data_IF_772583440560
#
_entry.id   IF_772583440560
#
_cell.length_a   1.000
_cell.length_b   1.000
_cell.length_c   1.000
_cell.angle_alpha   90.00
_cell.angle_beta   90.00
_cell.angle_gamma   90.00
#
_symmetry.space_group_name_H-M   'P 1'
#
loop_
_entity.id
_entity.type
_entity.pdbx_description
1 polymer ?
#
# COMPACT_ATOMS: atom_id res chain seq x y z
N UNK A 1 -26.00 -18.69 8.94
CA UNK A 1 -25.47 -17.49 9.95
C UNK A 1 -24.35 -18.78 11.10
N UNK A 2 -23.32 -18.49 11.01
CA UNK A 2 -22.50 -19.34 12.24
C UNK A 2 -22.52 -18.32 13.65
N UNK A 3 -22.68 -18.71 14.04
CA UNK A 3 -22.61 -18.06 16.00
C UNK A 3 -20.70 -17.54 16.03
N UNK A 4 -20.93 -16.54 16.03
CA UNK A 4 -19.98 -15.62 16.89
C UNK A 4 -19.57 -16.20 17.90
N UNK A 5 -18.38 -16.99 18.42
CA UNK A 5 -18.06 -17.00 19.24
C UNK A 5 -17.12 -16.39 20.52
N UNK A 6 -16.56 -15.56 20.07
CA UNK A 6 -15.52 -14.72 20.46
C UNK A 6 -15.48 -13.50 19.24
N UNK A 7 -15.39 -12.64 19.72
CA UNK A 7 -14.79 -11.32 19.48
C UNK A 7 -13.36 -10.40 19.47
N UNK A 8 -12.34 -10.11 19.64
CA UNK A 8 -11.62 -8.59 20.03
C UNK A 8 -12.21 -7.81 19.62
N UNK A 9 -12.42 -6.42 20.23
CA UNK A 9 -12.84 -5.21 19.96
C UNK A 9 -11.38 -4.60 20.46
N UNK A 10 -11.20 -3.64 18.99
CA UNK A 10 -10.13 -2.48 19.27
C UNK A 10 -10.85 -1.02 19.48
N UNK A 11 -11.12 -0.62 20.33
CA UNK A 11 -11.90 0.72 20.79
C UNK A 11 -11.15 2.05 19.81
N UNK A 12 -9.56 2.09 19.74
CA UNK A 12 -9.01 2.68 19.47
C UNK A 12 -9.03 3.04 17.81
N UNK A 13 -9.08 1.63 16.88
CA UNK A 13 -8.79 1.64 15.49
C UNK A 13 -9.95 2.92 14.68
N UNK A 14 -9.19 2.93 13.80
CA UNK A 14 -10.23 4.28 12.98
C UNK A 14 -10.27 3.44 11.46
N UNK A 15 -11.51 4.07 11.24
CA UNK A 15 -11.65 3.40 9.47
C UNK A 15 -11.92 4.97 8.86
N UNK A 16 -10.94 4.60 7.48
CA UNK A 16 -11.00 5.83 6.15
C UNK A 16 -11.28 5.29 5.24
N UNK A 17 -12.22 5.64 4.27
CA UNK A 17 -12.49 5.60 3.01
C UNK A 17 -11.01 6.15 2.46
N UNK A 18 -10.17 5.69 1.95
CA UNK A 18 -8.85 5.93 0.65
C UNK A 18 -9.03 6.44 -0.33
N UNK A 19 -10.45 5.80 -1.12
CA UNK A 19 -10.57 6.42 -2.55
C UNK A 19 -10.99 7.82 -2.13
N UNK A 20 -12.27 8.38 -1.34
CA UNK A 20 -13.00 9.23 -0.83
C UNK A 20 -11.49 10.40 -0.57
N UNK A 21 -10.37 10.37 0.25
CA UNK A 21 -9.58 11.09 0.75
C UNK A 21 -8.49 11.22 0.09
N UNK A 22 -8.27 9.86 -1.09
CA UNK A 22 -7.01 10.36 -2.62
C UNK A 22 -7.72 11.63 -3.29
N UNK A 23 -8.68 11.27 -3.74
CA UNK A 23 -9.77 11.97 -4.53
C UNK A 23 -9.42 13.66 -4.00
N UNK A 24 -10.40 13.92 -2.59
CA UNK A 24 -10.25 15.01 -2.11
C UNK A 24 -8.85 16.28 -2.07
N UNK A 25 -7.75 15.38 -1.54
CA UNK A 25 -6.27 15.56 -1.64
C UNK A 25 -6.21 15.89 -2.88
N UNK A 26 -6.27 15.03 -3.49
CA UNK A 26 -5.69 15.55 -5.31
C UNK A 26 -6.34 17.33 -5.53
N UNK A 27 -7.60 16.97 -5.44
CA UNK A 27 -8.32 18.46 -5.46
C UNK A 27 -7.35 19.54 -5.06
N UNK A 28 -7.52 19.48 -3.79
CA UNK A 28 -6.72 20.12 -3.03
C UNK A 28 -5.72 20.75 -2.92
N UNK A 29 -4.59 20.02 -3.38
CA UNK A 29 -3.32 20.04 -4.16
C UNK A 29 -3.39 20.82 -5.54
N UNK A 30 -4.30 20.02 -6.36
CA UNK A 30 -4.45 20.91 -7.74
C UNK A 30 -4.62 23.02 -7.50
N UNK A 31 -5.46 22.82 -6.00
CA UNK A 31 -6.03 24.42 -5.42
C UNK A 31 -4.56 24.97 -4.88
N UNK A 32 -3.75 24.19 -4.64
CA UNK A 32 -2.09 24.63 -4.64
C UNK A 32 -1.28 24.51 -5.64
N UNK A 33 -1.59 24.57 -6.65
CA UNK A 33 -0.86 24.69 -8.06
C UNK A 33 -0.34 23.19 -8.07
N UNK A 34 -0.71 22.13 -7.73
CA UNK A 34 -0.03 20.78 -8.35
C UNK A 34 -0.85 20.34 -9.84
N UNK A 35 -0.02 20.23 -10.52
CA UNK A 35 -0.36 19.61 -12.31
C UNK A 35 -0.31 18.52 -12.31
N UNK A 36 -1.84 17.91 -12.24
CA UNK A 36 -1.91 16.22 -12.77
C UNK A 36 -2.25 15.51 -14.31
N UNK A 37 -0.99 14.99 -14.45
CA UNK A 37 -0.99 14.50 -15.53
C UNK A 37 -1.89 13.02 -15.79
N UNK A 38 -2.92 12.79 -15.75
CA UNK A 38 -3.75 11.83 -15.68
C UNK A 38 -3.58 10.91 -17.38
N UNK A 39 -3.69 9.59 -17.58
CA UNK A 39 -3.43 8.86 -19.06
C UNK A 39 -2.56 8.93 -19.94
N UNK A 40 -1.51 9.40 -18.90
CA UNK A 40 0.36 9.26 -19.30
C UNK A 40 1.04 8.40 -18.98
N UNK A 41 1.63 7.67 -20.28
CA UNK A 41 2.38 6.40 -19.92
C UNK A 41 3.48 7.07 -19.75
N UNK A 42 4.38 6.47 -18.50
CA UNK A 42 5.74 6.62 -18.12
C UNK A 42 6.73 5.43 -18.71
N UNK A 43 7.64 5.96 -19.98
CA UNK A 43 8.47 5.31 -20.69
C UNK A 43 10.01 5.22 -20.21
N UNK A 44 10.11 5.97 -18.65
CA UNK A 44 11.62 5.85 -18.72
C UNK A 44 12.26 7.29 -18.13
N UNK A 45 12.92 6.99 -17.52
CA UNK A 45 13.82 8.84 -16.70
C UNK A 45 14.60 8.75 -17.44
N UNK A 46 15.14 10.36 -17.62
CA UNK A 46 15.95 10.65 -18.30
C UNK A 46 17.63 10.85 -16.86
N UNK A 47 18.32 10.33 -17.46
CA UNK A 47 19.52 10.36 -16.58
C UNK A 47 20.68 10.58 -17.57
N UNK A 48 21.29 11.84 -16.93
CA UNK A 48 22.66 12.35 -17.85
C UNK A 48 23.86 12.81 -16.64
N UNK A 49 25.11 12.23 -16.30
CA UNK A 49 26.67 12.40 -15.64
C UNK A 49 25.66 12.47 -13.79
N UNK A 50 25.06 10.72 -14.30
CA UNK A 50 24.30 10.02 -12.70
C UNK A 50 23.25 11.44 -11.82
N UNK A 51 22.45 12.45 -12.75
CA UNK A 51 21.26 13.21 -12.30
C UNK A 51 20.24 12.49 -13.21
N UNK A 52 19.24 13.02 -12.44
CA UNK A 52 18.07 12.65 -12.91
C UNK A 52 17.51 14.08 -13.60
N UNK A 53 17.09 14.38 -14.77
CA UNK A 53 16.83 15.35 -15.94
C UNK A 53 15.03 15.46 -16.02
N UNK A 54 14.41 14.50 -15.61
CA UNK A 54 13.10 14.67 -15.73
C UNK A 54 12.87 13.35 -16.07
N UNK A 55 11.57 12.66 -16.52
CA UNK A 55 10.54 11.73 -17.14
C UNK A 55 9.97 11.33 -18.74
N UNK A 56 10.29 10.70 -19.32
CA UNK A 56 10.02 10.49 -20.71
C UNK A 56 8.37 9.74 -20.21
N UNK A 57 7.63 10.04 -21.30
CA UNK A 57 6.12 10.13 -21.27
C UNK A 57 5.89 10.04 -22.77
N UNK A 58 4.73 8.95 -23.09
CA UNK A 58 3.78 9.13 -24.43
C UNK A 58 3.33 10.36 -24.98
N UNK A 59 3.51 11.45 -24.41
CA UNK A 59 3.01 12.81 -24.13
C UNK A 59 4.44 14.17 -24.54
N UNK A 60 5.47 13.14 -24.35
CA UNK A 60 6.73 13.76 -24.14
C UNK A 60 7.68 14.09 -23.22
N UNK A 61 8.72 14.98 -22.99
CA UNK A 61 9.81 15.00 -21.97
C UNK A 61 9.16 16.17 -21.21
N UNK A 62 9.00 15.82 -19.49
CA UNK A 62 8.88 16.37 -18.63
C UNK A 62 10.19 16.40 -17.81
N UNK A 63 10.94 17.47 -17.43
CA UNK A 63 11.80 18.13 -17.14
C UNK A 63 11.65 18.29 -15.76
N UNK A 64 12.93 17.53 -14.90
CA UNK A 64 12.55 18.11 -13.39
C UNK A 64 13.92 17.85 -12.68
N UNK A 65 14.22 19.01 -11.97
CA UNK A 65 15.35 18.38 -10.83
C UNK A 65 15.37 17.21 -10.10
N UNK A 66 14.24 17.01 -9.35
CA UNK A 66 13.94 15.46 -8.62
C UNK A 66 12.86 15.09 -8.81
N UNK A 67 12.93 13.70 -9.00
CA UNK A 67 11.96 12.65 -9.80
C UNK A 67 11.55 11.77 -8.16
N UNK A 68 10.08 11.47 -7.77
CA UNK A 68 9.92 11.03 -6.74
C UNK A 68 9.03 9.31 -7.35
N UNK A 69 9.65 8.22 -7.21
CA UNK A 69 9.29 7.17 -7.82
C UNK A 69 8.26 6.64 -7.04
N UNK A 70 6.71 6.72 -7.00
CA UNK A 70 5.74 6.26 -6.18
C UNK A 70 4.75 5.19 -6.74
N UNK A 71 5.34 4.01 -7.58
CA UNK A 71 4.39 3.55 -8.73
C UNK A 71 4.32 2.04 -7.64
N UNK A 72 4.29 2.41 -6.74
CA UNK A 72 3.55 0.87 -6.08
C UNK A 72 4.69 -0.43 -6.28
N UNK A 73 3.91 -1.71 -7.00
CA UNK A 73 4.41 -2.33 -7.43
C UNK A 73 4.82 -2.45 -8.90
N UNK A 74 4.94 -1.68 -9.41
CA UNK A 74 5.25 -1.55 -10.86
C UNK A 74 6.73 -0.35 -10.68
N UNK A 75 7.29 0.18 -9.41
CA UNK A 75 8.27 1.07 -9.49
C UNK A 75 9.72 -0.05 -9.57
N UNK A 76 9.98 -1.20 -9.67
CA UNK A 76 10.73 -2.03 -9.82
C UNK A 76 11.17 -1.90 -11.30
N UNK A 77 10.46 -1.78 -11.84
CA UNK A 77 10.21 -1.85 -13.42
C UNK A 77 10.83 -0.41 -14.31
N UNK A 78 10.32 0.32 -13.84
CA UNK A 78 10.75 2.01 -13.83
C UNK A 78 12.78 2.05 -13.77
N UNK A 79 12.70 1.50 -12.41
CA UNK A 79 14.18 1.73 -12.20
C UNK A 79 14.84 0.97 -12.46
N UNK A 80 14.90 -0.56 -12.65
CA UNK A 80 15.37 -1.46 -12.89
C UNK A 80 16.27 -1.18 -14.23
N UNK A 81 16.06 -0.80 -15.48
CA UNK A 81 17.15 -0.17 -16.53
C UNK A 81 18.25 0.65 -16.16
N UNK A 82 17.98 1.38 -15.36
CA UNK A 82 19.48 2.59 -13.93
C UNK A 82 20.05 1.49 -13.26
N UNK A 83 20.05 0.09 -13.25
CA UNK A 83 21.11 -0.32 -12.36
C UNK A 83 20.08 -0.77 -10.43
N UNK A 84 19.03 -0.22 -10.28
CA UNK A 84 18.64 0.06 -9.28
C UNK A 84 17.93 -1.41 -8.85
N UNK A 85 18.00 -2.21 -8.13
CA UNK A 85 17.53 -3.25 -7.63
C UNK A 85 16.31 -3.03 -6.20
N UNK A 86 15.12 -2.93 -6.27
CA UNK A 86 14.10 -2.46 -5.77
C UNK A 86 13.38 -3.72 -5.66
N UNK A 87 13.68 -4.26 -4.37
CA UNK A 87 13.05 -5.89 -3.62
C UNK A 87 11.71 -5.54 -3.65
N UNK A 88 11.15 -5.05 -4.33
CA UNK A 88 9.68 -4.72 -4.13
C UNK A 88 8.28 -5.41 -5.21
N UNK A 89 7.60 -6.57 -4.17
CA UNK A 89 7.04 -8.25 -5.41
C UNK A 89 5.20 -8.02 -5.34
N UNK A 90 4.78 -7.83 -6.52
CA UNK A 90 3.24 -7.73 -6.38
C UNK A 90 2.69 -8.99 -5.88
N UNK A 91 2.30 -8.83 -4.28
CA UNK A 91 1.27 -9.05 -4.10
C UNK A 91 -0.44 -9.12 -4.31
N UNK A 92 -0.86 -10.12 -4.78
CA UNK A 92 -2.02 -9.76 -5.46
C UNK A 92 -3.34 -10.04 -4.69
N UNK A 93 -4.02 -9.03 -3.93
CA UNK A 93 -5.02 -9.35 -3.15
C UNK A 93 -6.63 -9.19 -3.94
N UNK A 94 -7.79 -9.88 -3.71
CA UNK A 94 -8.99 -9.57 -4.03
C UNK A 94 -10.15 -8.44 -3.21
N UNK A 95 -11.04 -8.14 -4.18
CA UNK A 95 -11.79 -7.01 -3.14
C UNK A 95 -13.56 -6.92 -3.96
N UNK A 96 -14.45 -6.99 -3.14
CA UNK A 96 -16.09 -6.82 -3.10
C UNK A 96 -16.51 -5.30 -2.80
N UNK A 97 -17.11 -4.45 -3.76
CA UNK A 97 -17.86 -3.32 -3.17
C UNK A 97 -19.38 -3.73 -3.43
N UNK A 98 -19.70 -3.55 -2.26
CA UNK A 98 -20.94 -4.39 -2.45
C UNK A 98 -22.10 -3.33 -1.82
N UNK A 99 -22.94 -3.08 -3.06
CA UNK A 99 -23.95 -1.91 -1.85
C UNK A 99 -24.98 -2.55 -0.81
N UNK A 100 -25.18 -1.53 -0.28
CA UNK A 100 -26.13 -2.05 1.10
C UNK A 100 -27.37 -1.56 0.90
N UNK A 101 -28.22 -3.02 0.98
CA UNK A 101 -29.74 -2.42 0.58
C UNK A 101 -30.62 -3.13 2.31
N UNK A 102 -29.91 -3.65 2.80
CA UNK A 102 -30.43 -3.07 4.48
C UNK A 102 -29.58 -2.98 5.18
N UNK A 103 -29.12 -1.59 5.45
CA UNK A 103 -28.77 -1.07 6.50
C UNK A 103 -28.52 -2.19 7.99
N UNK A 104 -29.65 -2.02 8.59
CA UNK A 104 -29.38 -3.17 10.17
C UNK A 104 -29.08 -4.52 10.24
N UNK A 105 -28.70 -4.88 8.89
CA UNK A 105 -27.89 -6.46 8.74
C UNK A 105 -26.51 -5.85 8.00
N UNK A 106 -25.59 -4.82 7.91
CA UNK A 106 -24.85 -4.00 7.04
C UNK A 106 -23.40 -4.27 8.39
N UNK A 107 -22.32 -4.40 8.15
CA UNK A 107 -21.49 -4.25 9.68
C UNK A 107 -21.35 -2.66 9.52
N UNK A 108 -21.44 -2.24 11.19
CA UNK A 108 -20.97 -0.63 11.89
C UNK A 108 -19.75 -0.57 11.52
N UNK A 109 -18.94 -1.18 11.42
CA UNK A 109 -17.36 -0.90 11.54
C UNK A 109 -16.63 -1.76 10.93
N UNK A 110 -15.15 -1.71 10.86
CA UNK A 110 -14.48 -2.75 10.28
C UNK A 110 -14.39 -4.14 10.95
N UNK A 111 -14.55 -5.29 10.86
CA UNK A 111 -14.51 -6.75 11.31
C UNK A 111 -13.29 -7.54 10.08
N UNK A 112 -12.45 -7.87 11.03
CA UNK A 112 -11.52 -9.16 10.74
C UNK A 112 -12.27 -10.39 10.40
N UNK A 113 -12.44 -11.06 9.31
CA UNK A 113 -13.05 -12.53 10.14
C UNK A 113 -11.69 -13.31 9.56
N UNK A 114 -10.93 -13.62 10.76
CA UNK A 114 -9.80 -14.46 10.88
C UNK A 114 -9.95 -15.95 10.81
N UNK A 115 -11.48 -16.44 9.92
CA UNK A 115 -10.97 -17.79 9.57
C UNK A 115 -10.52 -17.93 8.12
N UNK A 116 -11.28 -16.81 7.19
CA UNK A 116 -10.74 -16.07 6.07
C UNK A 116 -9.52 -15.54 5.73
N UNK A 117 -9.34 -14.62 6.58
CA UNK A 117 -8.59 -13.37 6.51
C UNK A 117 -9.29 -12.45 5.89
N UNK A 118 -10.13 -11.76 5.69
CA UNK A 118 -11.02 -11.26 5.02
C UNK A 118 -11.09 -9.98 6.05
N UNK A 119 -11.32 -8.52 5.50
CA UNK A 119 -11.37 -6.94 6.10
C UNK A 119 -12.65 -7.13 5.83
N UNK A 120 -14.14 -7.10 6.70
CA UNK A 120 -15.09 -6.58 6.00
C UNK A 120 -15.46 -5.50 6.59
N UNK A 121 -15.81 -3.92 5.80
CA UNK A 121 -15.97 -2.53 5.98
C UNK A 121 -17.11 -1.74 5.61
N UNK A 122 -17.82 -1.21 6.51
CA UNK A 122 -18.54 -0.23 6.07
C UNK A 122 -17.92 1.19 5.37
N UNK A 123 -18.23 0.99 4.64
CA UNK A 123 -17.64 2.80 3.87
C UNK A 123 -18.97 3.32 3.26
N UNK A 124 -19.82 4.21 3.93
CA UNK A 124 -20.88 4.99 4.10
C UNK A 124 -22.47 3.72 3.66
N UNK A 125 -22.84 4.11 1.88
CA UNK A 125 -23.41 3.04 1.48
C UNK A 125 -22.66 1.73 0.77
N UNK A 126 -22.15 1.50 0.86
CA UNK A 126 -21.31 0.38 0.47
C UNK A 126 -20.28 -0.65 2.22
N UNK A 127 -20.48 -1.98 1.49
CA UNK A 127 -19.31 -2.55 2.54
C UNK A 127 -18.61 -2.74 1.07
N UNK A 128 -17.23 -2.80 1.65
CA UNK A 128 -15.92 -3.34 1.15
C UNK A 128 -15.25 -4.50 1.66
N UNK A 129 -15.25 -5.22 1.01
CA UNK A 129 -14.80 -6.83 1.64
C UNK A 129 -13.46 -7.21 0.72
N UNK A 130 -12.38 -7.19 1.80
CA UNK A 130 -11.14 -7.27 1.00
C UNK A 130 -10.28 -8.36 1.62
N UNK A 131 -9.47 -9.45 0.47
CA UNK A 131 -8.41 -10.18 1.54
C UNK A 131 -7.27 -10.86 0.55
N UNK A 132 -7.17 -12.08 0.86
CA UNK A 132 -6.31 -13.32 0.46
C UNK A 132 -4.55 -12.45 -0.39
N UNK A 133 -4.08 -13.09 -0.10
CA UNK A 133 -2.20 -13.47 -0.77
C UNK A 133 -1.94 -14.05 -1.59
N UNK A 134 -2.39 -13.73 -3.05
CA UNK A 134 -1.96 -14.76 -4.10
C UNK A 134 -0.47 -14.29 -4.67
N UNK A 135 0.49 -14.99 -5.16
CA UNK A 135 2.01 -14.87 -5.14
C UNK A 135 1.55 -15.35 -6.68
N UNK A 136 1.31 -14.56 -7.70
CA UNK A 136 0.84 -14.29 -9.42
C UNK A 136 1.96 -13.38 -9.75
N UNK A 137 2.66 -12.93 -9.53
CA UNK A 137 3.38 -11.70 -10.02
C UNK A 137 2.29 -10.85 -10.22
N UNK A 138 2.41 -10.10 -11.48
CA UNK A 138 1.80 -8.91 -12.38
C UNK A 138 0.54 -9.71 -12.60
N UNK A 139 0.21 -11.18 -12.61
CA UNK A 139 -1.30 -11.13 -13.15
C UNK A 139 -2.02 -10.52 -12.85
N UNK A 140 -3.42 -9.82 -13.02
CA UNK A 140 -4.15 -9.29 -12.17
C UNK A 140 -5.63 -9.95 -12.92
N UNK A 141 -5.77 -11.16 -13.38
CA UNK A 141 -6.33 -11.89 -13.77
C UNK A 141 -7.66 -12.02 -12.68
N UNK A 142 -8.77 -11.98 -12.92
CA UNK A 142 -10.00 -12.28 -11.42
C UNK A 142 -10.28 -13.77 -11.89
N UNK A 143 -10.30 -14.42 -10.71
CA UNK A 143 -10.67 -15.68 -10.56
C UNK A 143 -11.79 -15.69 -9.91
N UNK A 144 -12.62 -16.32 -10.18
CA UNK A 144 -14.51 -16.57 -9.81
C UNK A 144 -14.64 -17.40 -8.78
N UNK A 145 -13.53 -18.30 -8.19
CA UNK A 145 -13.50 -18.81 -6.90
C UNK A 145 -13.14 -17.72 -5.67
N UNK A 146 -12.10 -16.98 -5.82
CA UNK A 146 -11.56 -16.14 -4.96
C UNK A 146 -13.18 -15.03 -4.77
N UNK A 147 -13.93 -14.85 -5.66
CA UNK A 147 -14.66 -13.99 -5.44
C UNK A 147 -15.93 -14.77 -4.68
N UNK A 148 -16.06 -16.45 -5.18
CA UNK A 148 -17.18 -17.16 -4.09
C UNK A 148 -16.52 -17.00 -2.46
N UNK A 149 -15.93 -16.90 -2.37
CA UNK A 149 -15.13 -16.98 -0.75
C UNK A 149 -15.13 -15.48 -0.25
N UNK A 150 -15.14 -14.73 -1.09
CA UNK A 150 -15.30 -13.15 -0.34
C UNK A 150 -17.16 -13.04 -0.45
N UNK A 151 -17.48 -13.60 -1.00
CA UNK A 151 -19.27 -13.11 -1.26
C UNK A 151 -19.49 -13.71 -0.12
N UNK A 152 -19.37 -15.35 0.32
CA UNK A 152 -19.32 -16.23 1.28
C UNK A 152 -19.62 -15.85 2.86
N UNK A 153 -18.02 -15.71 3.05
CA UNK A 153 -18.10 -14.70 4.10
C UNK A 153 -18.74 -13.96 4.55
N UNK A 154 -18.85 -12.43 3.60
CA UNK A 154 -20.19 -11.57 3.98
C UNK A 154 -21.06 -11.86 3.58
N UNK A 155 -21.68 -12.70 3.14
CA UNK A 155 -23.05 -13.03 3.27
C UNK A 155 -23.59 -13.85 5.11
N UNK A 156 -22.35 -14.83 5.19
CA UNK A 156 -22.67 -15.56 6.60
C UNK A 156 -22.19 -14.47 7.58
N UNK A 157 -22.21 -13.27 7.27
CA UNK A 157 -21.40 -12.37 9.05
C UNK A 157 -22.98 -11.16 8.46
N UNK A 158 -23.02 -10.70 7.28
CA UNK A 158 -23.53 -9.46 7.18
C UNK A 158 -24.53 -9.37 5.71
N UNK A 159 -25.59 -10.10 5.84
CA UNK A 159 -26.28 -10.69 4.33
C UNK A 159 -27.71 -9.53 4.29
N UNK A 160 -26.98 -7.73 4.57
CA UNK A 160 -26.99 -6.78 4.24
C UNK A 160 -26.73 -5.96 2.62
N UNK A 161 -26.16 -6.50 2.25
CA UNK A 161 -25.41 -5.84 0.85
C UNK A 161 -25.78 -6.85 -0.38
N UNK A 162 -26.23 -6.14 -1.20
CA UNK A 162 -26.70 -7.20 -2.87
C UNK A 162 -25.07 -7.56 -3.19
N UNK A 163 -24.94 -8.76 -3.04
CA UNK A 163 -23.46 -9.29 -3.50
C UNK A 163 -23.78 -9.35 -5.44
N UNK A 164 -25.40 -9.90 -5.68
CA UNK A 164 -25.38 -9.64 -7.00
C UNK A 164 -25.11 -8.43 -8.00
N UNK A 165 -25.03 -7.37 -7.56
CA UNK A 165 -24.23 -6.28 -7.59
C UNK A 165 -23.00 -5.63 -7.32
N UNK A 166 -22.58 -6.77 -6.70
CA UNK A 166 -21.25 -6.30 -6.22
C UNK A 166 -19.69 -6.28 -7.38
N UNK A 167 -18.74 -4.90 -7.05
CA UNK A 167 -17.81 -4.87 -8.22
C UNK A 167 -17.00 -5.83 -7.79
N UNK A 168 -16.49 -7.05 -8.72
CA UNK A 168 -15.42 -7.57 -8.25
C UNK A 168 -13.56 -6.63 -8.90
N UNK A 169 -12.94 -6.54 -7.98
CA UNK A 169 -11.81 -6.62 -8.68
C UNK A 169 -10.05 -6.72 -7.76
N UNK A 170 -9.37 -6.72 -8.33
CA UNK A 170 -7.91 -6.94 -7.46
C UNK A 170 -6.97 -5.83 -7.87
N UNK A 171 -6.20 -6.11 -6.74
CA UNK A 171 -4.86 -5.27 -6.51
C UNK A 171 -3.79 -5.73 -6.66
N UNK A 172 -2.63 -5.42 -6.54
CA UNK A 172 -1.52 -5.41 -6.54
C UNK A 172 -0.12 -5.04 -5.08
N UNK A 173 -0.60 -5.68 -3.91
CA UNK A 173 0.28 -4.76 -2.69
C UNK A 173 2.30 -5.03 -3.05
N UNK A 174 2.46 -3.47 -2.78
CA UNK A 174 3.63 -3.24 -3.37
C UNK A 174 4.28 -4.46 -1.72
N UNK A 175 4.83 -5.57 -2.06
CA UNK A 175 5.30 -6.23 -0.83
C UNK A 175 7.01 -6.12 -0.71
N UNK A 176 7.76 -5.59 0.35
CA UNK A 176 9.27 -5.82 0.34
C UNK A 176 9.40 -6.97 1.67
N UNK A 177 10.67 -7.32 1.31
CA UNK A 177 11.17 -9.16 2.13
C UNK A 177 10.42 -8.57 3.51
N UNK A 178 10.97 -7.46 4.58
CA UNK A 178 11.16 -7.27 5.61
C UNK A 178 9.89 -6.55 6.19
N UNK A 179 8.75 -6.22 4.79
CA UNK A 179 7.53 -5.94 5.23
C UNK A 179 7.77 -3.96 5.64
N UNK A 180 9.09 -3.22 5.71
CA UNK A 180 9.57 -2.04 5.94
C UNK A 180 9.06 -1.50 4.36
N UNK A 181 8.68 0.06 4.29
CA UNK A 181 8.71 0.86 3.26
C UNK A 181 10.05 1.03 2.53
N UNK A 182 10.08 1.68 1.49
CA UNK A 182 11.09 2.43 0.93
C UNK A 182 11.06 3.35 0.47
N UNK A 183 11.39 4.56 1.47
CA UNK A 183 11.52 5.63 1.23
C UNK A 183 12.83 6.34 1.12
N UNK A 184 13.20 7.37 0.34
CA UNK A 184 14.61 7.66 0.42
C UNK A 184 14.99 8.18 -0.81
N UNK A 185 16.42 8.16 -0.88
CA UNK A 185 17.46 8.59 -1.74
C UNK A 185 17.89 7.34 -2.77
N UNK A 186 18.18 7.46 -3.92
CA UNK A 186 19.11 6.57 -4.80
C UNK A 186 20.78 6.73 -4.76
N UNK A 187 20.99 6.16 -5.66
CA UNK A 187 22.57 6.26 -6.06
C UNK A 187 22.25 7.66 -7.03
N UNK A 188 21.14 7.81 -7.71
CA UNK A 188 21.03 8.64 -8.81
C UNK A 188 20.47 10.05 -8.31
N UNK A 189 21.21 10.70 -8.57
CA UNK A 189 21.06 12.10 -7.49
C UNK A 189 19.78 12.59 -8.51
N UNK A 190 19.01 13.24 -7.36
CA UNK A 190 17.72 13.90 -7.48
C UNK A 190 16.64 12.67 -7.43
N UNK A 191 16.91 11.27 -7.76
CA UNK A 191 15.92 10.81 -7.81
C UNK A 191 15.80 9.63 -6.61
N UNK A 192 14.38 9.64 -6.47
CA UNK A 192 13.87 9.14 -5.10
C UNK A 192 12.82 8.07 -5.55
N UNK A 193 12.63 7.40 -3.75
CA UNK A 193 11.84 6.44 -4.32
C UNK A 193 10.77 6.48 -2.96
N UNK A 194 9.07 6.32 -2.75
CA UNK A 194 8.44 5.86 -2.13
C UNK A 194 7.54 5.09 -2.15
N UNK A 195 7.76 3.73 -2.10
CA UNK A 195 7.21 2.81 -2.40
C UNK A 195 7.47 1.51 -1.03
N UNK A 196 7.06 0.64 -1.81
CA UNK A 196 7.05 -0.81 -0.67
C UNK A 196 6.26 -1.01 0.24
N UNK A 197 5.08 -0.38 0.99
CA UNK A 197 4.47 -0.21 1.87
C UNK A 197 3.47 -1.50 2.42
N UNK A 198 3.73 -1.91 1.35
CA UNK A 198 2.54 -3.46 1.67
C UNK A 198 1.48 -3.16 1.84
N UNK A 199 0.46 -3.89 2.90
CA UNK A 199 -0.45 -3.85 3.05
C UNK A 199 -1.02 -2.75 4.61
N UNK A 200 0.44 -2.10 4.75
CA UNK A 200 -0.38 -1.12 5.22
C UNK A 200 0.21 0.59 4.84
N UNK A 201 -0.29 0.99 3.69
CA UNK A 201 0.28 1.92 2.82
C UNK A 201 -0.50 2.90 3.18
N UNK A 202 -1.96 2.83 3.45
CA UNK A 202 -2.79 3.37 4.16
C UNK A 202 -2.67 4.45 5.35
N UNK A 203 -1.94 3.20 6.55
CA UNK A 203 -1.87 3.38 7.50
C UNK A 203 -1.03 4.65 7.56
N UNK A 204 0.05 4.35 7.31
CA UNK A 204 1.46 5.10 6.82
C UNK A 204 1.67 6.15 5.83
N UNK A 205 0.70 6.63 5.33
CA UNK A 205 0.82 7.59 4.20
C UNK A 205 0.59 8.71 4.21
N UNK A 206 0.47 9.42 5.29
CA UNK A 206 0.95 10.68 6.18
C UNK A 206 1.93 11.04 6.37
N UNK A 207 2.94 10.17 7.27
CA UNK A 207 4.17 9.71 7.77
C UNK A 207 5.00 9.82 6.85
N UNK A 208 4.69 8.51 5.76
CA UNK A 208 5.62 8.59 4.22
C UNK A 208 5.52 9.46 3.44
N UNK A 209 4.49 10.47 3.78
CA UNK A 209 4.69 11.86 2.70
C UNK A 209 5.42 12.84 3.50
N UNK A 210 5.55 12.71 4.85
CA UNK A 210 6.05 13.66 5.59
C UNK A 210 7.46 13.36 5.48
N UNK A 211 8.25 12.46 5.77
CA UNK A 211 9.48 11.79 5.28
C UNK A 211 10.13 11.84 4.34
N UNK A 212 9.00 11.94 2.98
CA UNK A 212 9.70 12.42 1.55
C UNK A 212 9.82 13.48 1.26
N UNK A 213 8.75 14.23 1.95
CA UNK A 213 8.47 15.60 1.47
C UNK A 213 9.97 16.29 2.07
N UNK A 214 10.66 16.29 3.63
CA UNK A 214 11.59 16.57 3.92
C UNK A 214 12.83 15.97 3.17
N UNK A 215 13.00 15.22 2.92
CA UNK A 215 14.58 14.50 2.06
C UNK A 215 14.04 15.58 0.96
N UNK A 216 13.16 15.04 0.04
CA UNK A 216 13.29 15.89 -1.60
C UNK A 216 13.51 17.38 -1.33
N UNK A 217 13.35 18.16 -0.49
CA UNK A 217 13.30 19.10 0.57
C UNK A 217 14.56 19.81 0.74
N UNK A 218 15.64 18.66 1.00
CA UNK A 218 16.61 18.80 1.55
C UNK A 218 16.76 18.98 3.00
N UNK A 219 15.45 18.71 3.85
CA UNK A 219 15.54 18.48 5.13
C UNK A 219 15.53 17.85 5.99
N UNK A 220 16.18 17.85 7.30
CA UNK A 220 16.27 16.26 8.05
C UNK A 220 14.87 15.88 8.14
N UNK A 221 14.44 14.55 7.90
CA UNK A 221 12.77 14.39 8.61
C UNK A 221 12.57 14.37 9.99
N UNK A 222 11.98 14.17 10.81
CA UNK A 222 11.53 14.20 12.16
C UNK A 222 11.70 13.09 12.81
N UNK A 223 11.78 12.08 11.87
CA UNK A 223 12.16 10.55 12.51
C UNK A 223 13.50 10.37 11.81
N UNK A 224 14.26 9.19 12.35
CA UNK A 224 15.60 8.50 11.87
C UNK A 224 14.90 7.90 10.44
N UNK A 225 15.70 8.05 9.37
CA UNK A 225 14.77 7.39 8.27
C UNK A 225 15.70 6.44 7.50
N UNK A 226 17.02 6.23 8.02
CA UNK A 226 17.75 5.31 7.65
C UNK A 226 17.67 3.96 7.53
N UNK A 227 16.82 3.12 8.74
CA UNK A 227 16.81 1.91 7.78
C UNK A 227 15.20 1.91 6.74
N UNK A 228 14.77 2.98 6.04
CA UNK A 228 13.80 3.11 5.33
C UNK A 228 14.75 3.02 3.80
N UNK A 229 15.67 3.29 3.91
CA UNK A 229 16.95 3.67 2.93
C UNK A 229 16.81 2.24 2.40
N UNK A 230 16.70 2.72 0.57
CA UNK A 230 17.06 1.30 -0.22
C UNK A 230 18.69 0.42 0.21
N UNK A 231 19.05 1.13 0.36
CA UNK A 231 20.64 0.55 1.17
C UNK A 231 20.87 -0.55 2.11
N UNK A 232 19.50 -0.36 2.75
CA UNK A 232 19.49 -1.68 3.04
C UNK A 232 19.54 -3.05 3.32
N UNK A 233 19.10 -3.43 1.86
CA UNK A 233 19.33 -4.75 1.02
C UNK A 233 20.65 -4.42 0.12
N UNK A 234 21.12 -3.60 0.67
CA UNK A 234 23.08 -4.05 -0.27
C UNK A 234 23.54 -4.75 0.09
N UNK A 235 24.24 -6.07 -0.30
CA UNK A 235 24.70 -7.02 0.06
C UNK A 235 25.93 -6.90 1.02
N UNK A 236 26.52 -5.36 1.07
CA UNK A 236 27.91 -5.03 1.45
C UNK A 236 27.61 -4.92 2.95
N UNK A 237 26.57 -5.09 3.67
CA UNK A 237 26.12 -5.00 5.12
C UNK A 237 25.50 -5.48 5.51
N UNK A 238 24.93 -6.55 4.85
CA UNK A 238 24.53 -7.21 5.47
C UNK A 238 25.30 -8.45 6.79
N UNK A 239 25.48 -7.71 7.54
CA UNK A 239 26.05 -8.22 8.92
C UNK A 239 24.76 -8.92 9.74
N UNK A 240 24.51 -10.13 9.96
CA UNK A 240 23.52 -10.69 9.95
C UNK A 240 23.19 -9.95 12.05
N UNK A 241 22.65 -9.24 12.09
CA UNK A 241 21.72 -8.97 13.54
C UNK A 241 20.98 -10.21 13.89
N UNK A 242 21.66 -11.26 14.43
CA UNK A 242 20.98 -12.53 15.33
C UNK A 242 20.05 -11.56 15.67
N UNK A 243 18.59 -12.10 16.04
CA UNK A 243 17.59 -11.59 16.58
C UNK A 243 18.23 -11.71 18.09
N UNK A 244 18.00 -10.77 19.07
CA UNK A 244 18.43 -10.13 20.79
C UNK A 244 17.43 -11.60 21.57
N UNK A 245 18.07 -12.21 21.74
CA UNK A 245 16.91 -13.11 22.66
C UNK A 245 15.90 -12.53 23.90
N UNK A 246 14.94 -13.16 23.43
CA UNK A 246 13.84 -12.17 24.72
C UNK A 246 14.38 -12.83 25.60
N UNK A 247 14.31 -11.33 26.86
CA UNK A 247 14.58 -11.85 27.92
C UNK A 247 13.14 -11.80 28.59
N UNK A 248 13.38 -13.30 29.11
CA UNK A 248 12.27 -13.73 30.20
C UNK A 248 12.58 -13.14 31.08
N UNK A 249 11.97 -12.23 32.06
CA UNK A 249 11.84 -11.49 33.08
C UNK A 249 11.42 -13.33 34.09
N UNK A 250 12.60 -13.29 34.93
CA UNK A 250 12.65 -14.29 35.73
C UNK A 250 11.54 -13.32 36.84
N UNK A 251 10.39 -13.72 37.18
CA UNK A 251 9.74 -13.66 38.53
C UNK A 251 9.92 -14.35 39.39
N UNK A 252 10.95 -13.01 40.22
CA UNK A 252 10.99 -14.00 41.91
C UNK A 252 9.68 -14.13 42.19
N UNK A 253 9.72 -15.48 42.81
CA UNK A 253 9.01 -15.40 44.12
C UNK A 253 9.18 -15.38 45.24
N UNK A 254 8.34 -14.32 46.04
CA UNK A 254 8.61 -14.22 47.78
C UNK A 254 6.76 -13.99 48.05
#
# INVERSE_FOLDING_TARGET
>A
MRSLWEGLLTPKDETGDCFKFTNALARHAAELGVVFQYNTLINGLEVEGGQVRGVRTNTGMVRADRVVVALGSYSPQLVAPYGIRLPVYPVKGYSLTIPICDASRAPESTVMDETFKIAITRLGDRIRVGGMAEISGYNATLVEARRKTLAYSVTDLFPGGDVKQATFWSGLRPMTPDGTPIIGRTAIGGLFLNTGHGTLGWTMSCGSARVIADLVSGRAPEIDSADLAIQRYDRSQSKFVSPRPAQVGASARN
#
